data_IF_173252907920
#
_entry.id   IF_173252907920
#
_cell.length_a   1.000
_cell.length_b   1.000
_cell.length_c   1.000
_cell.angle_alpha   90.00
_cell.angle_beta   90.00
_cell.angle_gamma   90.00
#
_symmetry.space_group_name_H-M   'P 1'
#
loop_
_entity.id
_entity.type
_entity.pdbx_description
1 polymer ?
#
# COMPACT_ATOMS: atom_id res chain seq x y z
N UNK A 1 -16.83 -0.24 21.86
CA UNK A 1 -16.12 1.53 21.67
C UNK A 1 -16.15 2.56 20.16
N UNK A 2 -16.60 3.30 20.71
CA UNK A 2 -16.09 3.96 19.40
C UNK A 2 -14.49 3.90 18.58
N UNK A 3 -14.25 3.95 17.49
CA UNK A 3 -12.88 3.84 17.17
C UNK A 3 -12.18 5.22 17.05
N UNK A 4 -10.78 5.05 18.12
CA UNK A 4 -10.28 6.22 17.72
C UNK A 4 -8.56 6.68 17.12
N UNK A 5 -8.77 7.34 16.36
CA UNK A 5 -7.57 7.39 15.55
C UNK A 5 -6.82 8.13 16.15
N UNK A 6 -5.00 7.17 15.75
CA UNK A 6 -3.97 7.40 16.15
C UNK A 6 -3.78 9.26 15.57
N UNK A 7 -2.76 9.67 16.47
CA UNK A 7 -1.55 11.01 15.83
C UNK A 7 -0.90 10.39 14.62
N UNK A 8 -0.79 11.41 13.60
CA UNK A 8 -0.13 11.04 12.56
C UNK A 8 1.10 10.50 12.63
N UNK A 9 2.08 11.01 13.61
CA UNK A 9 3.42 10.13 14.13
C UNK A 9 3.46 8.97 14.75
N UNK A 10 2.23 8.93 15.51
CA UNK A 10 2.49 7.25 16.15
C UNK A 10 2.25 6.66 14.65
N UNK A 11 1.12 6.93 13.92
CA UNK A 11 1.05 6.01 12.83
C UNK A 11 2.68 5.69 12.00
N UNK A 12 3.38 6.91 11.58
CA UNK A 12 4.41 6.97 11.06
C UNK A 12 5.28 5.35 11.96
N UNK A 13 5.62 6.06 13.06
CA UNK A 13 6.39 5.48 13.97
C UNK A 13 6.32 4.23 13.93
N UNK A 14 4.93 3.39 13.97
CA UNK A 14 4.96 1.80 14.05
C UNK A 14 4.84 1.38 12.84
N UNK A 15 4.70 2.14 11.27
CA UNK A 15 5.48 1.74 10.39
C UNK A 15 6.78 1.53 9.95
N UNK A 16 7.34 2.69 10.58
CA UNK A 16 9.20 3.26 10.34
C UNK A 16 10.10 1.90 11.10
N UNK A 17 9.18 1.33 12.10
CA UNK A 17 10.30 -0.15 13.14
C UNK A 17 10.46 -1.34 12.45
N UNK A 18 11.48 -1.45 12.74
CA UNK A 18 12.29 -3.51 12.13
C UNK A 18 10.80 -4.53 12.48
N UNK A 19 10.29 -4.92 11.77
CA UNK A 19 9.21 -5.88 12.01
C UNK A 19 10.21 -7.32 12.52
N UNK A 20 10.52 -7.33 14.12
CA UNK A 20 11.32 -8.33 14.02
C UNK A 20 10.73 -9.88 14.03
N UNK A 21 9.08 -9.72 14.42
CA UNK A 21 8.33 -11.42 14.40
C UNK A 21 7.54 -11.44 12.89
N UNK A 22 6.44 -12.38 13.15
CA UNK A 22 5.43 -12.61 12.44
C UNK A 22 5.62 -12.89 10.65
N UNK A 23 5.36 -13.50 10.06
CA UNK A 23 5.10 -13.38 8.88
C UNK A 23 6.03 -12.75 7.79
N UNK A 24 7.38 -12.85 8.35
CA UNK A 24 8.38 -12.53 7.14
C UNK A 24 8.39 -13.72 5.79
N UNK A 25 8.00 -13.49 4.89
CA UNK A 25 7.74 -14.34 3.47
C UNK A 25 8.87 -13.99 2.57
N UNK A 26 9.82 -15.10 2.26
CA UNK A 26 10.80 -14.79 1.12
C UNK A 26 10.23 -15.39 0.19
N UNK A 27 10.01 -15.30 -1.07
CA UNK A 27 9.12 -15.55 -2.25
C UNK A 27 10.62 -15.24 -3.48
N UNK A 28 11.12 -15.92 -3.93
CA UNK A 28 11.88 -16.19 -5.24
C UNK A 28 11.15 -14.52 -6.52
N UNK A 29 11.46 -13.72 -6.75
CA UNK A 29 10.67 -13.22 -7.77
C UNK A 29 10.59 -14.05 -9.07
N UNK A 30 9.99 -14.57 -9.27
CA UNK A 30 9.77 -15.36 -10.63
C UNK A 30 9.21 -14.06 -11.53
N UNK A 31 10.49 -13.56 -11.96
CA UNK A 31 10.36 -12.94 -13.21
C UNK A 31 10.05 -13.61 -14.66
N UNK A 32 8.66 -13.98 -14.96
CA UNK A 32 8.31 -13.81 -15.86
C UNK A 32 8.97 -13.32 -16.83
N UNK A 33 9.86 -13.10 -16.80
CA UNK A 33 10.51 -12.37 -17.74
C UNK A 33 10.19 -12.86 -19.52
N UNK A 34 9.05 -12.52 -19.99
CA UNK A 34 8.32 -12.17 -20.88
C UNK A 34 8.55 -10.94 -21.85
N UNK A 35 10.16 -11.43 -22.33
CA UNK A 35 10.34 -10.63 -23.71
C UNK A 35 11.68 -9.36 -23.65
N UNK A 36 11.62 -8.83 -22.49
CA UNK A 36 12.87 -7.98 -22.29
C UNK A 36 14.05 -8.35 -21.90
N UNK A 37 15.14 -8.50 -22.92
CA UNK A 37 16.80 -8.39 -22.48
C UNK A 37 17.51 -7.57 -21.40
N UNK A 38 16.29 -6.89 -20.51
CA UNK A 38 16.84 -6.09 -19.13
C UNK A 38 16.98 -7.74 -18.25
N UNK A 39 15.88 -8.27 -18.27
CA UNK A 39 15.92 -9.24 -16.91
C UNK A 39 17.09 -10.48 -17.11
N UNK A 40 17.83 -10.55 -17.78
CA UNK A 40 18.82 -11.49 -17.76
C UNK A 40 20.38 -10.35 -16.50
N UNK A 41 20.18 -9.41 -17.29
CA UNK A 41 20.73 -8.94 -15.55
C UNK A 41 20.55 -8.73 -14.12
N UNK A 42 19.12 -8.65 -14.02
CA UNK A 42 18.58 -8.62 -12.78
C UNK A 42 18.46 -10.34 -12.65
N UNK A 43 18.26 -10.85 -13.04
CA UNK A 43 18.55 -12.79 -12.84
C UNK A 43 19.99 -13.19 -12.16
N UNK A 44 21.18 -12.16 -12.45
CA UNK A 44 21.79 -12.32 -12.26
C UNK A 44 22.18 -12.27 -11.10
N UNK A 45 21.38 -10.93 -10.39
CA UNK A 45 21.70 -10.24 -8.68
C UNK A 45 21.10 -11.55 -7.59
N UNK A 46 20.32 -12.68 -8.32
CA UNK A 46 19.27 -13.46 -7.31
C UNK A 46 18.86 -12.23 -6.03
N UNK A 47 17.63 -11.70 -6.71
CA UNK A 47 16.59 -11.16 -5.97
C UNK A 47 16.06 -11.82 -5.78
N UNK A 48 15.86 -11.73 -4.11
CA UNK A 48 14.68 -11.73 -3.40
C UNK A 48 14.13 -11.29 -2.53
N UNK A 49 12.41 -11.21 -2.55
CA UNK A 49 11.81 -9.93 -2.05
C UNK A 49 10.98 -10.17 -1.34
N UNK A 50 11.74 -10.09 0.31
CA UNK A 50 10.63 -10.29 1.56
C UNK A 50 9.75 -9.28 1.76
N UNK A 51 8.65 -10.00 2.40
CA UNK A 51 7.52 -8.90 2.63
C UNK A 51 7.30 -9.05 4.04
N UNK A 52 7.78 -7.88 4.82
CA UNK A 52 7.39 -8.03 6.34
C UNK A 52 5.88 -7.48 6.79
N UNK A 53 5.55 -8.33 7.27
CA UNK A 53 3.95 -7.45 7.88
C UNK A 53 3.69 -8.19 9.68
N UNK A 54 3.28 -7.10 9.90
CA UNK A 54 2.78 -7.74 11.61
C UNK A 54 1.32 -7.23 11.26
N UNK A 55 0.31 -8.17 12.70
CA UNK A 55 -0.74 -8.33 12.58
C UNK A 55 -1.25 -8.85 14.12
N UNK A 56 -1.41 -7.58 14.73
CA UNK A 56 -1.84 -8.00 16.61
C UNK A 56 -3.38 -6.88 16.65
N UNK A 57 -4.16 -7.50 17.86
CA UNK A 57 -4.86 -6.80 18.66
C UNK A 57 -4.78 -5.95 19.47
N UNK A 58 -4.83 -4.63 19.45
CA UNK A 58 -4.61 -3.49 20.76
C UNK A 58 -5.76 -3.42 21.61
N UNK A 59 -5.82 -3.89 22.47
CA UNK A 59 -7.31 -3.68 23.26
C UNK A 59 -7.62 -2.42 23.92
N UNK A 60 -6.41 -1.98 23.76
CA UNK A 60 -6.78 0.28 24.53
C UNK A 60 -7.47 0.38 23.00
N UNK A 61 -7.15 0.50 21.88
CA UNK A 61 -8.36 0.67 20.94
C UNK A 61 -9.37 -0.21 20.48
N UNK A 62 -9.49 -1.47 20.44
CA UNK A 62 -10.36 -2.45 20.52
C UNK A 62 -10.00 -2.56 18.48
N UNK A 63 -8.97 -2.60 18.13
CA UNK A 63 -8.43 -2.42 17.04
C UNK A 63 -7.60 -3.97 16.50
N UNK A 64 -7.63 -4.22 15.62
CA UNK A 64 -6.90 -5.36 14.68
C UNK A 64 -6.09 -4.91 14.09
N UNK A 65 -4.96 -4.59 14.37
CA UNK A 65 -3.63 -3.95 13.25
C UNK A 65 -3.29 -4.42 12.95
N UNK A 66 -3.04 -4.24 11.51
CA UNK A 66 -2.06 -4.32 10.19
C UNK A 66 -1.43 -3.92 9.50
N UNK A 67 0.47 -4.31 9.66
CA UNK A 67 1.44 -3.48 9.13
C UNK A 67 2.22 -4.15 8.08
N UNK A 68 2.07 -3.38 7.04
CA UNK A 68 2.94 -3.76 6.31
C UNK A 68 4.48 -2.75 6.24
N UNK A 69 5.45 -3.39 6.27
CA UNK A 69 6.45 -2.88 5.94
C UNK A 69 6.55 -2.00 4.63
N UNK A 70 8.08 -0.88 5.03
CA UNK A 70 8.63 -0.65 3.22
C UNK A 70 9.80 -1.51 3.12
N UNK A 71 10.10 -1.84 2.02
CA UNK A 71 11.36 -2.21 1.27
C UNK A 71 13.24 -1.75 1.85
N UNK A 72 13.31 -2.62 2.57
CA UNK A 72 14.71 -1.98 3.39
C UNK A 72 16.03 -2.14 2.47
N UNK A 73 15.47 -2.94 1.44
CA UNK A 73 16.58 -3.06 0.40
C UNK A 73 16.06 -2.03 -1.09
N UNK A 74 16.94 -1.04 -0.85
CA UNK A 74 17.17 -0.37 -2.31
C UNK A 74 17.56 -0.82 -3.56
N UNK A 75 17.96 -2.05 -3.67
CA UNK A 75 17.77 -2.92 -5.02
C UNK A 75 16.83 -3.57 -5.51
N UNK A 76 16.09 -3.80 -4.75
CA UNK A 76 14.74 -4.52 -4.52
C UNK A 76 13.65 -3.13 -4.91
N UNK A 77 13.78 -2.46 -4.43
CA UNK A 77 13.12 -0.91 -4.60
C UNK A 77 13.43 -0.52 -6.16
N UNK A 78 14.69 -0.55 -6.75
CA UNK A 78 14.26 -0.01 -8.13
C UNK A 78 13.91 -0.94 -9.10
N UNK A 79 14.09 -1.92 -9.07
CA UNK A 79 13.56 -3.35 -9.59
C UNK A 79 11.80 -3.31 -9.50
N UNK A 80 11.25 -2.95 -8.75
CA UNK A 80 9.94 -3.34 -8.86
C UNK A 80 9.47 -1.64 -9.19
N UNK A 81 9.57 -0.63 -9.00
CA UNK A 81 9.61 0.72 -9.39
C UNK A 81 9.26 0.51 -11.61
N UNK A 82 10.40 0.47 -11.52
CA UNK A 82 10.86 -0.07 -13.16
C UNK A 82 10.10 -1.05 -14.00
N UNK A 83 9.49 -1.84 -13.19
CA UNK A 83 7.97 -2.64 -13.42
C UNK A 83 7.12 -2.13 -14.15
N UNK A 84 6.52 -1.68 -15.11
CA UNK A 84 4.99 -1.02 -15.81
C UNK A 84 4.43 -2.02 -15.90
N UNK A 85 4.52 -3.70 -15.54
CA UNK A 85 3.48 -4.15 -16.49
C UNK A 85 2.33 -4.59 -15.22
N UNK A 86 1.35 -4.95 -15.20
CA UNK A 86 0.05 -5.06 -15.05
C UNK A 86 -0.31 -6.87 -14.75
N UNK A 87 -1.13 -7.29 -13.72
CA UNK A 87 -1.81 -8.65 -14.06
C UNK A 87 -2.99 -8.29 -13.62
N UNK A 88 -3.78 -9.45 -14.02
CA UNK A 88 -5.09 -9.89 -13.71
C UNK A 88 -5.12 -9.90 -12.62
N UNK A 89 -5.91 -9.55 -11.81
CA UNK A 89 -6.39 -9.77 -10.11
C UNK A 89 -7.55 -9.96 -10.13
N UNK A 90 -8.99 -10.03 -10.23
CA UNK A 90 -10.14 -10.36 -10.25
C UNK A 90 -11.02 -9.54 -10.87
N UNK A 91 -12.21 -10.06 -11.46
CA UNK A 91 -13.34 -9.97 -11.92
C UNK A 91 -13.94 -9.16 -11.09
N UNK A 92 -15.29 -8.45 -10.69
CA UNK A 92 -16.00 -7.53 -9.73
C UNK A 92 -16.98 -6.53 -10.58
N UNK A 93 -18.20 -7.27 -9.63
CA UNK A 93 -19.37 -6.50 -9.80
C UNK A 93 -19.55 -5.35 -9.61
N UNK A 94 -19.40 -3.91 -10.39
CA UNK A 94 -20.02 -2.43 -9.40
C UNK A 94 -20.59 -1.98 -10.38
N UNK A 95 -21.75 -1.35 -9.69
CA UNK A 95 -22.28 -0.23 -10.44
C UNK A 95 -23.34 -1.34 -11.60
N UNK A 96 -23.86 -2.76 -11.44
CA UNK A 96 -24.89 -3.49 -12.11
C UNK A 96 -23.52 -3.97 -13.53
N UNK A 97 -22.13 -3.76 -13.48
CA UNK A 97 -21.46 -3.77 -14.75
C UNK A 97 -20.20 -4.81 -14.33
N UNK A 98 -19.45 -5.29 -15.38
CA UNK A 98 -17.81 -6.03 -14.92
C UNK A 98 -17.07 -5.00 -15.01
N UNK A 99 -16.30 -5.05 -13.80
CA UNK A 99 -14.80 -4.59 -13.76
C UNK A 99 -14.09 -4.98 -13.55
N UNK A 100 -13.00 -5.14 -14.51
CA UNK A 100 -11.93 -6.13 -14.26
C UNK A 100 -10.98 -5.21 -14.01
N UNK A 101 -10.78 -5.90 -12.32
CA UNK A 101 -9.60 -5.21 -11.44
C UNK A 101 -8.06 -5.85 -12.20
N UNK A 102 -7.16 -4.91 -12.51
CA UNK A 102 -5.82 -5.40 -12.28
C UNK A 102 -4.79 -4.60 -11.24
N UNK A 103 -3.76 -4.93 -11.49
CA UNK A 103 -2.56 -4.82 -10.21
C UNK A 103 -1.61 -4.95 -11.15
N UNK A 104 -0.36 -3.74 -10.30
CA UNK A 104 1.27 -3.49 -10.95
C UNK A 104 1.27 -5.46 -10.26
N UNK A 105 1.89 -5.62 -11.43
CA UNK A 105 2.48 -7.32 -11.11
C UNK A 105 3.31 -7.30 -10.03
N UNK A 106 4.53 -6.78 -9.60
CA UNK A 106 5.88 -6.90 -8.39
C UNK A 106 4.56 -7.02 -7.58
N UNK A 107 4.17 -5.69 -6.82
CA UNK A 107 3.15 -5.67 -5.74
C UNK A 107 2.13 -7.04 -5.60
N UNK A 108 1.47 -7.14 -7.01
CA UNK A 108 0.61 -8.19 -7.25
C UNK A 108 0.52 -9.47 -6.72
N UNK A 109 2.28 -9.94 -6.83
CA UNK A 109 2.75 -11.40 -6.64
C UNK A 109 3.40 -11.07 -5.40
N UNK A 110 3.71 -10.10 -4.72
CA UNK A 110 4.10 -9.88 -2.92
C UNK A 110 3.04 -10.23 -2.05
N UNK A 111 1.84 -9.57 -2.55
CA UNK A 111 0.38 -9.63 -1.73
C UNK A 111 0.14 -11.10 -1.72
N UNK A 112 0.00 -11.34 -3.04
CA UNK A 112 -0.53 -12.35 -3.44
C UNK A 112 0.69 -14.15 -2.53
N UNK A 113 2.11 -13.65 -2.32
CA UNK A 113 2.36 -14.57 -1.28
C UNK A 113 2.25 -14.82 -0.08
N UNK A 114 1.77 -13.40 0.48
CA UNK A 114 1.14 -13.56 1.78
C UNK A 114 0.13 -13.56 2.14
N UNK A 115 -0.77 -13.33 1.32
CA UNK A 115 -2.40 -13.00 1.33
C UNK A 115 -2.91 -14.60 1.99
N UNK A 116 -2.62 -15.47 2.01
CA UNK A 116 -3.31 -16.73 2.49
C UNK A 116 -3.38 -16.51 4.27
N UNK A 117 -1.66 -16.04 4.60
CA UNK A 117 -1.33 -16.32 5.90
C UNK A 117 -1.67 -14.57 6.49
N UNK A 118 -1.68 -14.17 6.20
CA UNK A 118 -2.27 -12.56 6.44
C UNK A 118 -3.92 -12.81 6.83
N UNK A 119 -4.48 -13.37 5.48
CA UNK A 119 -6.39 -13.91 6.35
C UNK A 119 -6.22 -14.84 7.39
N UNK A 120 -5.58 -15.66 7.38
CA UNK A 120 -5.76 -16.75 8.51
C UNK A 120 -5.40 -16.27 9.85
N UNK A 121 -4.38 -15.38 9.54
CA UNK A 121 -4.02 -14.08 10.89
C UNK A 121 -4.87 -13.37 11.56
N UNK A 122 -5.96 -12.88 10.51
CA UNK A 122 -7.07 -11.67 10.73
C UNK A 122 -8.15 -12.22 11.18
N UNK A 123 -8.28 -13.22 10.40
CA UNK A 123 -10.02 -14.18 10.46
C UNK A 123 -9.24 -14.18 11.88
N UNK A 124 -8.59 -15.33 12.52
CA UNK A 124 -8.31 -15.66 14.14
C UNK A 124 -8.48 -14.68 15.09
N UNK A 125 -8.06 -13.44 14.84
CA UNK A 125 -8.17 -12.13 15.88
C UNK A 125 -9.50 -11.62 15.56
N UNK A 126 -10.07 -11.86 14.46
CA UNK A 126 -11.79 -11.37 14.28
C UNK A 126 -12.98 -12.22 14.74
N UNK A 127 -12.34 -13.11 14.42
CA UNK A 127 -13.37 -14.45 15.51
C UNK A 127 -13.27 -13.98 16.69
N UNK A 128 -11.49 -13.80 17.29
CA UNK A 128 -11.30 -13.63 18.49
C UNK A 128 -12.11 -12.17 19.57
N UNK A 129 -12.00 -11.77 18.61
CA UNK A 129 -12.42 -9.85 18.70
C UNK A 129 -13.58 -9.27 17.60
N UNK A 130 -14.71 -9.94 17.50
CA UNK A 130 -15.66 -9.64 16.35
C UNK A 130 -16.25 -8.01 16.23
N UNK A 131 -16.30 -7.34 17.63
CA UNK A 131 -16.45 -6.17 17.47
C UNK A 131 -15.48 -5.12 17.36
N UNK A 132 -14.48 -5.33 17.06
CA UNK A 132 -13.05 -5.06 16.93
C UNK A 132 -13.12 -4.43 15.50
N UNK A 133 -12.25 -3.50 15.46
CA UNK A 133 -12.37 -2.60 13.85
C UNK A 133 -11.21 -2.82 13.28
N UNK A 134 -10.96 -3.02 12.26
CA UNK A 134 -9.59 -3.00 11.26
C UNK A 134 -8.96 -1.91 10.50
N UNK A 135 -7.29 -2.08 11.30
CA UNK A 135 -6.80 -1.06 10.92
C UNK A 135 -5.67 -1.43 9.95
N UNK A 136 -5.40 -1.05 8.60
CA UNK A 136 -4.18 -1.28 8.05
C UNK A 136 -3.21 -0.36 7.60
N UNK A 137 -1.87 -0.48 8.04
CA UNK A 137 -0.97 0.65 8.06
C UNK A 137 0.13 0.07 6.49
N UNK A 138 0.61 1.02 6.21
CA UNK A 138 1.74 0.62 5.35
C UNK A 138 2.66 2.06 4.98
N UNK A 139 3.62 1.79 4.12
CA UNK A 139 5.02 2.72 3.92
C UNK A 139 5.17 2.56 2.71
N UNK A 140 5.49 3.27 1.53
CA UNK A 140 6.27 2.64 0.17
C UNK A 140 5.75 1.57 -0.50
N UNK A 141 6.25 0.43 -0.32
CA UNK A 141 6.01 -0.55 -0.89
C UNK A 141 5.28 -1.10 -0.28
N UNK A 142 5.17 -1.42 0.99
CA UNK A 142 4.41 -2.08 2.22
C UNK A 142 2.80 -1.21 2.22
N UNK A 143 2.99 0.36 1.46
CA UNK A 143 1.52 1.12 1.33
C UNK A 143 0.91 0.74 0.22
N UNK A 144 1.79 0.17 -1.00
CA UNK A 144 1.15 -0.44 -1.85
C UNK A 144 0.27 -2.01 -1.79
N UNK A 145 1.18 -2.98 -0.85
CA UNK A 145 0.55 -3.95 -0.64
C UNK A 145 -0.62 -3.74 -0.03
N UNK A 146 -0.75 -2.86 1.53
CA UNK A 146 -1.89 -2.32 2.11
C UNK A 146 -2.87 -2.43 1.17
N UNK A 147 -2.74 -1.29 0.23
CA UNK A 147 -3.81 -1.04 -0.34
C UNK A 147 -4.72 -2.51 -1.02
N UNK A 148 -3.78 -3.78 -1.55
CA UNK A 148 -4.14 -4.61 -1.72
C UNK A 148 -5.09 -5.16 -0.79
N UNK A 149 -4.40 -5.39 0.29
CA UNK A 149 -4.88 -6.33 1.39
C UNK A 149 -6.37 -5.87 1.54
N UNK A 150 -6.44 -4.12 1.70
CA UNK A 150 -7.71 -3.60 2.27
C UNK A 150 -8.95 -3.99 1.35
N UNK A 151 -8.42 -4.17 -0.42
CA UNK A 151 -9.12 -4.39 -1.71
C UNK A 151 -9.84 -5.84 -1.23
N UNK A 152 -8.65 -6.64 -0.49
CA UNK A 152 -9.09 -8.42 -0.50
C UNK A 152 -10.04 -8.79 0.53
N UNK A 153 -9.58 -8.20 1.83
CA UNK A 153 -10.74 -7.99 2.63
C UNK A 153 -11.36 -7.61 2.35
N UNK A 154 -12.17 -6.35 1.86
CA UNK A 154 -12.96 -6.30 1.65
C UNK A 154 -14.25 -7.19 1.24
N UNK A 155 -13.48 -7.37 -0.50
CA UNK A 155 -13.93 -8.72 -1.43
C UNK A 155 -14.31 -9.75 -0.35
N UNK A 156 -13.73 -10.36 0.34
CA UNK A 156 -13.98 -11.60 0.51
C UNK A 156 -14.96 -12.04 1.91
N UNK A 157 -14.65 -10.69 2.18
CA UNK A 157 -15.04 -10.50 3.76
C UNK A 157 -16.37 -9.59 3.95
N UNK A 158 -16.20 -8.83 3.38
CA UNK A 158 -17.11 -7.15 3.10
C UNK A 158 -16.47 -6.26 4.73
N UNK A 159 -14.95 -6.61 5.00
CA UNK A 159 -14.28 -6.03 6.13
C UNK A 159 -14.21 -4.33 5.12
N UNK A 160 -14.76 -3.10 5.87
CA UNK A 160 -14.22 -1.94 5.16
C UNK A 160 -13.39 -1.05 6.51
N UNK A 161 -11.91 -1.57 6.02
CA UNK A 161 -10.86 -1.12 7.51
C UNK A 161 -10.32 0.36 6.90
N UNK A 162 -9.60 0.86 8.41
CA UNK A 162 -9.20 1.97 8.46
C UNK A 162 -8.17 1.78 7.43
N UNK A 163 -7.47 2.31 6.75
CA UNK A 163 -6.59 2.59 6.13
C UNK A 163 -5.32 3.88 5.65
N UNK A 164 -4.34 4.04 6.59
CA UNK A 164 -3.39 4.85 6.51
C UNK A 164 -2.37 4.45 5.85
N UNK A 165 -1.79 5.04 4.68
CA UNK A 165 -0.66 4.79 4.04
C UNK A 165 0.60 6.05 4.05
N UNK A 166 1.72 5.86 3.71
CA UNK A 166 2.68 6.87 3.76
C UNK A 166 3.16 6.83 2.31
N UNK A 167 3.82 7.76 1.86
CA UNK A 167 4.08 7.62 0.40
C UNK A 167 3.74 6.52 -0.74
N UNK A 168 2.01 6.19 -0.57
CA UNK A 168 1.77 4.59 -1.23
C UNK A 168 2.01 4.97 -2.89
N UNK A 169 2.49 3.65 -3.51
CA UNK A 169 3.01 3.83 -5.16
C UNK A 169 1.29 3.23 -5.23
N UNK A 170 1.27 3.32 -7.12
CA UNK A 170 -0.15 3.10 -7.20
C UNK A 170 -0.20 1.78 -7.80
N UNK A 171 -1.44 0.70 -6.67
CA UNK A 171 -1.03 -0.36 -7.23
C UNK A 171 -1.87 -0.85 -8.11
N UNK A 172 -2.82 -0.26 -8.70
CA UNK A 172 -4.54 -0.92 -9.06
C UNK A 172 -4.01 -0.15 -10.59
N UNK A 173 -4.44 -1.16 -11.70
CA UNK A 173 -4.48 -0.49 -13.13
C UNK A 173 -5.78 -0.55 -13.26
N UNK A 174 -6.63 0.29 -14.25
CA UNK A 174 -7.51 0.10 -15.01
C UNK A 174 -7.76 0.69 -16.47
N UNK A 175 -8.50 0.29 -17.60
CA UNK A 175 -8.29 0.97 -17.96
C UNK A 175 -8.67 2.55 -18.22
N UNK A 176 -8.61 3.69 -19.38
CA UNK A 176 -8.74 5.15 -19.32
C UNK A 176 -10.22 4.63 -19.51
N UNK A 177 -11.24 3.97 -20.26
CA UNK A 177 -12.75 3.93 -20.00
C UNK A 177 -13.38 3.83 -18.88
N UNK A 178 -12.67 3.41 -17.61
CA UNK A 178 -13.14 2.69 -16.32
C UNK A 178 -12.58 3.58 -15.42
N UNK A 179 -11.60 4.52 -15.96
CA UNK A 179 -10.88 4.96 -14.86
C UNK A 179 -11.93 5.70 -13.68
N UNK A 180 -13.23 6.13 -14.09
CA UNK A 180 -13.77 6.81 -13.46
C UNK A 180 -14.55 6.28 -12.14
N UNK A 181 -15.10 5.03 -12.56
CA UNK A 181 -15.76 3.71 -12.16
C UNK A 181 -14.73 2.94 -10.91
N UNK A 182 -13.80 2.93 -11.37
CA UNK A 182 -12.43 2.37 -10.85
C UNK A 182 -12.45 3.02 -9.35
N UNK A 183 -12.43 4.47 -9.68
CA UNK A 183 -12.14 5.10 -8.21
C UNK A 183 -13.26 5.16 -8.00
N UNK A 184 -14.66 5.44 -8.13
CA UNK A 184 -16.00 5.21 -6.97
C UNK A 184 -15.82 3.76 -6.75
N UNK A 185 -15.63 2.27 -7.30
CA UNK A 185 -14.79 1.55 -6.64
C UNK A 185 -13.84 1.37 -5.54
N UNK A 186 -13.05 2.18 -5.58
CA UNK A 186 -11.68 2.00 -4.89
C UNK A 186 -12.61 2.90 -3.34
N UNK A 187 -13.36 3.59 -3.40
CA UNK A 187 -14.10 4.60 -2.10
C UNK A 187 -14.80 3.77 -0.99
N UNK A 188 -15.46 2.28 -1.92
CA UNK A 188 -16.24 1.77 -1.47
C UNK A 188 -15.15 0.72 -0.45
N UNK A 189 -14.09 0.63 -0.48
CA UNK A 189 -13.24 -0.35 0.40
C UNK A 189 -13.08 -0.47 1.45
N UNK A 190 -13.03 0.95 2.06
CA UNK A 190 -12.95 1.58 3.17
C UNK A 190 -14.11 2.17 4.32
N UNK A 191 -13.39 2.17 5.36
CA UNK A 191 -14.55 2.83 6.59
C UNK A 191 -14.09 4.78 6.44
N UNK A 192 -12.51 4.49 6.58
CA UNK A 192 -11.65 5.86 6.34
C UNK A 192 -10.19 5.78 5.57
N UNK A 193 -9.94 6.54 4.93
CA UNK A 193 -8.88 6.53 3.93
C UNK A 193 -7.64 7.86 4.27
N UNK A 194 -6.63 7.77 4.45
CA UNK A 194 -5.46 8.63 4.42
C UNK A 194 -3.81 8.44 3.83
N UNK A 195 -4.13 8.20 2.39
CA UNK A 195 -2.50 8.03 2.08
C UNK A 195 -1.74 9.12 1.49
N UNK A 196 -1.68 9.39 2.83
CA UNK A 196 -0.36 10.68 3.15
C UNK A 196 0.99 10.50 2.24
N UNK A 197 1.25 11.48 1.29
CA UNK A 197 2.52 11.79 0.36
C UNK A 197 2.43 13.01 0.06
N UNK A 198 3.99 13.50 -0.03
CA UNK A 198 4.72 14.74 -0.63
C UNK A 198 3.91 14.97 -1.95
N UNK A 199 3.93 16.25 -2.20
CA UNK A 199 3.53 16.92 -3.47
C UNK A 199 4.93 16.36 -4.26
N UNK A 200 5.91 16.55 -3.97
CA UNK A 200 7.45 16.07 -4.14
C UNK A 200 7.85 14.52 -4.24
N UNK A 201 7.19 13.74 -3.92
CA UNK A 201 7.55 12.61 -3.25
C UNK A 201 7.14 11.88 -5.00
N UNK A 202 8.23 11.31 -5.62
CA UNK A 202 8.05 11.04 -7.25
C UNK A 202 7.66 9.52 -7.10
N UNK A 203 7.96 8.90 -5.76
CA UNK A 203 7.44 7.50 -5.92
C UNK A 203 5.71 7.18 -5.34
N UNK A 204 5.74 8.11 -4.80
CA UNK A 204 3.96 8.27 -4.43
C UNK A 204 3.16 8.49 -6.04
N UNK A 205 3.96 8.46 -7.39
CA UNK A 205 3.58 8.79 -8.54
C UNK A 205 3.53 7.50 -9.54
N UNK A 206 4.53 6.52 -8.76
CA UNK A 206 4.77 5.73 -9.78
C UNK A 206 3.82 4.37 -9.73
N UNK A 207 3.29 3.88 -10.90
CA UNK A 207 3.92 3.94 -12.14
C UNK A 207 3.47 5.11 -12.39
N UNK A 208 4.25 5.66 -13.45
CA UNK A 208 3.70 7.27 -13.64
C UNK A 208 2.69 7.15 -14.85
N UNK A 209 2.31 6.03 -15.23
CA UNK A 209 1.62 6.09 -16.65
C UNK A 209 0.40 6.10 -16.74
N UNK A 210 -0.93 6.63 -17.07
CA UNK A 210 -1.95 6.96 -17.26
C UNK A 210 -2.92 5.60 -17.47
N UNK A 211 -3.62 5.10 -16.27
CA UNK A 211 -4.23 3.48 -16.03
C UNK A 211 -3.59 3.35 -14.63
N UNK A 212 -2.44 3.58 -14.29
CA UNK A 212 -2.37 3.50 -12.77
C UNK A 212 -2.81 4.20 -11.59
N UNK A 213 -3.46 3.89 -10.40
CA UNK A 213 -3.91 4.26 -9.27
C UNK A 213 -3.62 4.20 -8.02
N UNK A 214 -4.58 4.70 -7.14
CA UNK A 214 -4.33 4.32 -5.97
C UNK A 214 -5.74 5.00 -5.29
N UNK A 215 -6.03 4.48 -3.82
CA UNK A 215 -7.10 4.81 -3.30
C UNK A 215 -6.82 6.60 -3.21
N UNK A 216 -7.43 7.49 -2.23
CA UNK A 216 -7.25 8.88 -2.26
C UNK A 216 -5.91 9.26 -1.52
N UNK A 217 -5.55 9.96 -2.00
CA UNK A 217 -4.49 10.55 -1.85
C UNK A 217 -4.23 12.25 -0.67
N UNK A 218 -3.47 12.22 -0.05
CA UNK A 218 -3.95 13.43 0.94
C UNK A 218 -2.54 13.92 0.33
N UNK A 219 -1.81 15.33 0.38
CA UNK A 219 -0.67 15.98 0.40
C UNK A 219 -0.40 16.20 1.56
N UNK A 220 0.72 15.85 2.35
CA UNK A 220 0.93 16.51 3.93
C UNK A 220 2.16 17.66 3.62
N UNK A 221 3.09 17.56 2.74
CA UNK A 221 4.50 18.59 2.67
C UNK A 221 3.94 19.74 2.86
N UNK A 222 4.84 20.79 3.04
CA UNK A 222 4.86 21.95 3.26
C UNK A 222 4.42 22.54 2.09
N UNK A 223 5.48 21.96 0.76
CA UNK A 223 5.49 22.72 -0.35
C UNK A 223 3.88 22.36 -1.03
N UNK A 224 3.34 23.53 -1.43
CA UNK A 224 1.98 23.17 -1.94
C UNK A 224 1.97 23.32 -3.57
N UNK A 225 3.72 23.18 -4.18
CA UNK A 225 3.16 22.91 -6.01
C UNK A 225 4.43 21.64 -5.99
N UNK A 226 4.06 21.00 -6.67
CA UNK A 226 5.10 20.17 -7.65
C UNK A 226 6.39 21.06 -7.96
N UNK A 227 7.19 20.34 -8.11
CA UNK A 227 8.60 20.91 -8.53
C UNK A 227 9.34 19.73 -9.37
N UNK A 228 9.51 19.62 -10.51
CA UNK A 228 10.34 18.40 -10.86
C UNK A 228 11.62 18.69 -10.39
N UNK A 229 12.44 19.71 -10.13
CA UNK A 229 13.73 19.06 -9.55
C UNK A 229 13.66 18.27 -8.59
N UNK A 230 13.25 18.73 -7.60
CA UNK A 230 12.81 18.00 -6.38
C UNK A 230 12.08 16.79 -6.30
N UNK A 231 11.33 16.54 -7.42
CA UNK A 231 10.91 14.79 -7.36
C UNK A 231 11.85 14.52 -7.47
N UNK A 232 13.10 14.87 -8.20
CA UNK A 232 14.29 13.78 -8.96
C UNK A 232 15.35 13.27 -7.60
N UNK A 233 14.81 14.22 -6.40
CA UNK A 233 15.67 13.68 -5.22
C UNK A 233 14.58 12.53 -4.04
N UNK A 234 14.29 11.54 -5.08
CA UNK A 234 13.18 10.85 -4.03
C UNK A 234 13.94 10.39 -2.68
N UNK A 235 15.17 10.46 -2.06
CA UNK A 235 15.07 10.35 -0.73
C UNK A 235 15.47 11.29 0.01
N UNK A 236 15.00 12.31 -0.40
CA UNK A 236 14.52 13.34 0.51
C UNK A 236 13.28 13.41 1.02
N UNK A 237 12.23 13.56 -0.52
CA UNK A 237 10.53 13.63 -0.49
C UNK A 237 9.85 12.20 0.13
N UNK A 238 10.55 11.00 0.18
CA UNK A 238 9.98 9.95 0.14
C UNK A 238 10.56 9.11 1.69
N UNK A 239 11.75 9.44 1.97
CA UNK A 239 12.48 9.05 3.30
C UNK A 239 11.86 9.59 4.57
N UNK A 240 11.22 10.65 4.33
CA UNK A 240 10.87 11.68 5.41
C UNK A 240 9.24 12.10 6.11
N UNK A 241 9.03 10.73 5.57
CA UNK A 241 7.71 10.69 6.74
C UNK A 241 7.76 10.58 8.25
N UNK A 242 9.01 10.66 8.63
CA UNK A 242 9.46 10.00 10.19
C UNK A 242 9.87 11.61 10.51
N UNK A 243 9.65 12.48 9.93
CA UNK A 243 10.07 13.86 10.19
C UNK A 243 9.16 14.80 10.40
N UNK A 244 8.06 14.63 11.26
CA UNK A 244 6.70 15.76 11.38
C UNK A 244 6.96 17.21 11.29
N UNK A 245 7.84 17.67 11.46
CA UNK A 245 8.35 19.09 11.80
C UNK A 245 8.16 19.26 9.95
N UNK A 246 8.38 18.46 9.20
CA UNK A 246 8.61 18.78 7.77
C UNK A 246 7.04 18.87 7.06
N UNK A 247 5.98 18.36 7.51
CA UNK A 247 4.65 18.73 6.89
C UNK A 247 3.94 19.57 8.14
N UNK A 248 3.07 20.37 7.34
CA UNK A 248 2.03 20.87 7.93
C UNK A 248 1.46 20.30 9.13
N UNK A 249 1.31 20.94 10.25
CA UNK A 249 0.19 20.94 11.25
C UNK A 249 -1.51 20.65 10.53
N UNK A 250 -1.83 19.39 11.08
CA UNK A 250 -2.83 19.06 10.01
C UNK A 250 -3.96 20.39 11.20
N UNK A 251 -4.35 21.24 10.22
CA UNK A 251 -5.64 21.80 10.63
C UNK A 251 -7.10 21.07 11.26
N UNK A 252 -6.82 21.18 12.57
CA UNK A 252 -7.70 20.50 13.24
C UNK A 252 -9.32 20.70 12.74
N UNK A 253 -9.93 20.78 12.07
CA UNK A 253 -11.34 20.95 11.52
C UNK A 253 -11.63 20.21 12.84
N UNK A 254 -12.42 21.50 13.39
CA UNK A 254 -13.23 21.87 14.34
C UNK A 254 -14.57 21.43 13.46
#
# INVERSE_FOLDING_TARGET
MTYRRLPFEEYFINTSEDFTHTGKVTYPVQYTAVKYNTTKFFKRLGVSHEVNYEIHYEPDRNVIQMHFQRTLDATDWFANIFEFSSRYYRAIEFEGEPLQLRVHHGWGNMYLAVKREVREQWLALHEAHPDADTEILGWSLGAGIACLCCQDLNFNFGCKPYLYTFGSVRPFKCTLIDRERMHRYLKTLYTECENFADVNDLISYMPPFRGFTMIRRVDVGKDKKRNFFRMLNPLRYHVRYDRPELYREEETKQ
#
